data_IF_491053013367
#
_entry.id   IF_491053013367
#
_cell.length_a   1.000
_cell.length_b   1.000
_cell.length_c   1.000
_cell.angle_alpha   90.00
_cell.angle_beta   90.00
_cell.angle_gamma   90.00
#
_symmetry.space_group_name_H-M   'P 1'
#
loop_
_entity.id
_entity.type
_entity.pdbx_description
1 polymer ?
#
# COMPACT_ATOMS: atom_id res chain seq x y z
N UNK A 1 29.69 -5.53 -7.70
CA UNK A 1 29.85 -5.94 -8.92
C UNK A 1 28.78 -7.14 -9.59
N UNK A 2 28.98 -8.29 -8.81
CA UNK A 2 28.56 -9.28 -8.89
C UNK A 2 27.51 -9.62 -8.10
N UNK A 3 28.05 -9.09 -6.89
CA UNK A 3 27.38 -8.92 -5.64
C UNK A 3 25.67 -8.39 -5.63
N UNK A 4 26.19 -6.87 -6.64
CA UNK A 4 25.03 -6.08 -6.58
C UNK A 4 24.03 -6.67 -7.57
N UNK A 5 24.69 -7.30 -8.81
CA UNK A 5 23.75 -7.80 -9.90
C UNK A 5 22.74 -8.97 -9.82
N UNK A 6 23.52 -9.61 -8.42
CA UNK A 6 22.55 -11.00 -8.31
C UNK A 6 21.49 -10.44 -7.73
N UNK A 7 21.71 -9.41 -6.81
CA UNK A 7 20.84 -8.66 -5.53
C UNK A 7 19.53 -7.93 -6.21
N UNK A 8 20.16 -6.96 -7.70
CA UNK A 8 19.07 -6.46 -8.41
C UNK A 8 17.86 -7.97 -9.66
N UNK A 9 18.57 -8.87 -10.00
CA UNK A 9 17.91 -9.49 -10.67
C UNK A 9 16.87 -10.61 -9.58
N UNK A 10 17.39 -10.47 -8.26
CA UNK A 10 16.58 -10.98 -7.31
C UNK A 10 15.58 -10.41 -6.70
N UNK A 11 15.57 -9.31 -6.82
CA UNK A 11 14.74 -7.93 -6.12
C UNK A 11 13.88 -7.85 -7.59
N UNK A 12 13.85 -8.20 -8.87
CA UNK A 12 13.34 -8.30 -9.84
C UNK A 12 12.43 -9.09 -10.28
N UNK A 13 12.59 -10.50 -9.73
CA UNK A 13 12.31 -11.80 -9.89
C UNK A 13 11.34 -11.56 -8.72
N UNK A 14 11.50 -11.50 -7.55
CA UNK A 14 10.48 -11.40 -6.30
C UNK A 14 9.47 -10.41 -6.64
N UNK A 15 9.53 -8.89 -7.39
CA UNK A 15 8.67 -8.59 -7.81
C UNK A 15 7.79 -8.88 -8.59
N UNK A 16 8.00 -9.70 -9.67
CA UNK A 16 7.41 -9.83 -11.13
C UNK A 16 6.71 -11.21 -10.48
N UNK A 17 7.27 -12.14 -9.51
CA UNK A 17 6.57 -13.65 -8.97
C UNK A 17 5.71 -13.00 -7.89
N UNK A 18 5.94 -11.99 -7.33
CA UNK A 18 4.22 -11.48 -6.36
C UNK A 18 3.08 -10.82 -7.00
N UNK A 19 3.75 -10.11 -7.82
CA UNK A 19 3.19 -9.34 -9.05
C UNK A 19 1.94 -10.72 -10.04
N UNK A 20 2.35 -11.01 -10.10
CA UNK A 20 1.71 -12.81 -11.35
C UNK A 20 0.70 -12.98 -10.07
N UNK A 21 1.71 -13.84 -8.93
CA UNK A 21 0.72 -14.18 -7.80
C UNK A 21 -0.33 -13.84 -6.87
N UNK A 22 -0.10 -11.90 -7.28
CA UNK A 22 -1.19 -11.27 -6.75
C UNK A 22 -2.35 -10.94 -8.12
N UNK A 23 -1.97 -10.68 -9.26
CA UNK A 23 -2.94 -10.78 -10.20
C UNK A 23 -3.80 -12.29 -10.45
N UNK A 24 -3.20 -13.03 -10.35
CA UNK A 24 -3.57 -14.61 -10.04
C UNK A 24 -4.87 -14.77 -9.33
N UNK A 25 -4.46 -14.49 -7.70
CA UNK A 25 -4.96 -14.70 -6.47
C UNK A 25 -6.34 -13.47 -6.96
N UNK A 26 -5.84 -12.56 -7.41
CA UNK A 26 -6.98 -11.07 -7.08
C UNK A 26 -7.98 -11.36 -8.47
N UNK A 27 -7.82 -11.86 -9.59
CA UNK A 27 -8.58 -12.10 -10.89
C UNK A 27 -9.40 -13.40 -10.48
N UNK A 28 -8.79 -14.70 -10.00
CA UNK A 28 -9.75 -15.48 -9.15
C UNK A 28 -10.64 -14.86 -8.12
N UNK A 29 -10.74 -14.43 -7.20
CA UNK A 29 -11.50 -13.63 -6.38
C UNK A 29 -12.67 -13.07 -7.12
N UNK A 30 -12.26 -11.97 -8.07
CA UNK A 30 -13.95 -11.43 -8.53
C UNK A 30 -14.23 -12.28 -9.98
N UNK A 31 -13.24 -13.58 -9.76
CA UNK A 31 -14.34 -14.57 -10.79
C UNK A 31 -15.18 -14.90 -9.67
N UNK A 32 -15.22 -15.64 -8.87
CA UNK A 32 -15.77 -16.27 -8.03
C UNK A 32 -16.78 -15.24 -7.06
N UNK A 33 -16.27 -13.55 -6.83
CA UNK A 33 -17.29 -12.99 -5.93
C UNK A 33 -18.51 -12.29 -7.31
N UNK A 34 -18.07 -12.88 -8.75
CA UNK A 34 -19.24 -12.50 -9.90
C UNK A 34 -20.32 -13.52 -10.00
N UNK A 35 -19.44 -14.78 -10.18
CA UNK A 35 -19.90 -16.25 -10.37
C UNK A 35 -20.76 -16.62 -9.73
N UNK A 36 -20.12 -17.08 -8.46
CA UNK A 36 -20.18 -17.95 -7.38
C UNK A 36 -20.58 -17.35 -6.04
N UNK A 37 -20.91 -15.96 -6.00
CA UNK A 37 -21.93 -15.41 -5.02
C UNK A 37 -23.20 -15.82 -4.62
N UNK A 38 -23.74 -16.36 -3.05
CA UNK A 38 -25.10 -16.50 -3.31
C UNK A 38 -26.22 -15.19 -2.92
N UNK A 39 -27.43 -15.05 -3.72
CA UNK A 39 -28.33 -13.74 -3.19
C UNK A 39 -28.05 -13.14 -1.86
N UNK A 40 -28.13 -13.91 -0.64
CA UNK A 40 -27.69 -13.28 0.76
C UNK A 40 -26.79 -12.33 0.66
N UNK A 41 -25.31 -12.58 0.33
CA UNK A 41 -24.64 -11.58 0.48
C UNK A 41 -23.91 -10.93 -0.83
N UNK A 42 -25.11 -10.49 -1.96
CA UNK A 42 -24.78 -9.98 -2.97
C UNK A 42 -23.86 -8.71 -2.70
N UNK A 43 -24.44 -7.80 -1.75
CA UNK A 43 -23.93 -5.93 -1.36
C UNK A 43 -22.44 -6.59 -0.80
N UNK A 44 -22.52 -7.87 0.27
CA UNK A 44 -20.99 -7.66 0.40
C UNK A 44 -19.85 -8.00 -0.97
N UNK A 45 -20.63 -8.87 -1.80
CA UNK A 45 -20.07 -9.29 -2.56
C UNK A 45 -19.25 -8.47 -3.70
N UNK A 46 -20.39 -7.19 -4.07
CA UNK A 46 -19.92 -6.12 -4.62
C UNK A 46 -18.34 -5.00 -3.83
N UNK A 47 -18.46 -5.66 -2.59
CA UNK A 47 -17.70 -4.75 -1.65
C UNK A 47 -16.31 -5.09 -1.97
N UNK A 48 -16.45 -6.58 -2.06
CA UNK A 48 -15.36 -7.90 -2.29
C UNK A 48 -14.80 -7.73 -3.72
N UNK A 49 -15.59 -7.41 -5.05
CA UNK A 49 -15.03 -7.07 -6.17
C UNK A 49 -14.30 -5.43 -5.85
N UNK A 50 -14.49 -4.42 -5.70
CA UNK A 50 -14.02 -3.47 -5.52
C UNK A 50 -12.30 -3.33 -4.69
N UNK A 51 -12.60 -4.13 -4.08
CA UNK A 51 -11.63 -4.42 -3.47
C UNK A 51 -10.37 -5.18 -4.40
N UNK A 52 -10.51 -6.81 -4.74
CA UNK A 52 -10.40 -7.33 -5.84
C UNK A 52 -9.85 -6.65 -6.72
N UNK A 53 -10.67 -5.67 -7.23
CA UNK A 53 -10.93 -5.55 -8.93
C UNK A 53 -9.33 -4.25 -8.57
N UNK A 54 -9.54 -3.36 -7.55
CA UNK A 54 -8.36 -2.59 -6.67
C UNK A 54 -7.08 -3.36 -6.84
N UNK A 55 -7.29 -3.95 -6.20
CA UNK A 55 -5.59 -4.75 -5.76
C UNK A 55 -5.25 -5.41 -6.88
N UNK A 56 -5.76 -6.02 -7.96
CA UNK A 56 -5.73 -6.53 -9.56
C UNK A 56 -4.96 -5.26 -10.29
N UNK A 57 -5.30 -4.12 -9.93
CA UNK A 57 -4.92 -3.15 -10.41
C UNK A 57 -3.46 -2.69 -10.17
N UNK A 58 -3.60 -2.71 -8.72
CA UNK A 58 -2.07 -2.42 -7.97
C UNK A 58 -0.99 -3.49 -8.60
N UNK A 59 -0.89 -4.57 -8.08
CA UNK A 59 0.00 -5.54 -8.83
C UNK A 59 -0.07 -5.34 -10.49
N UNK A 60 -1.21 -4.90 -11.01
CA UNK A 60 -0.67 -4.52 -12.58
C UNK A 60 0.33 -3.23 -12.61
N UNK A 61 0.18 -2.96 -12.33
CA UNK A 61 0.44 -1.36 -11.80
C UNK A 61 2.30 -1.40 -11.48
N UNK A 62 2.43 -2.07 -10.10
CA UNK A 62 3.83 -3.08 -8.94
C UNK A 62 4.41 -3.14 -10.35
N UNK A 63 4.10 -4.60 -11.59
CA UNK A 63 4.76 -5.03 -12.55
C UNK A 63 4.98 -4.16 -13.87
N UNK A 64 3.88 -3.20 -14.13
CA UNK A 64 4.52 -1.76 -15.10
C UNK A 64 5.33 -1.10 -14.68
N UNK A 65 5.74 -1.04 -13.65
CA UNK A 65 6.19 0.60 -12.76
C UNK A 65 8.05 -0.58 -12.40
N UNK A 66 8.16 -1.38 -12.01
CA UNK A 66 8.84 -1.96 -11.49
C UNK A 66 10.16 -1.16 -10.14
N UNK A 67 9.26 -0.56 -9.10
CA UNK A 67 9.89 0.34 -8.22
C UNK A 67 10.47 0.05 -7.72
N UNK A 68 12.15 0.68 -7.80
CA UNK A 68 13.11 0.90 -6.27
C UNK A 68 13.17 1.94 -5.80
N UNK A 69 13.16 1.92 -4.82
CA UNK A 69 13.26 2.91 -3.66
C UNK A 69 14.15 3.77 -2.65
N UNK A 70 15.19 4.48 -2.77
CA UNK A 70 16.05 5.20 -2.20
C UNK A 70 15.93 6.21 -1.34
N UNK A 71 15.60 5.87 -0.01
CA UNK A 71 14.95 7.13 0.33
C UNK A 71 16.02 8.16 1.55
N UNK A 72 16.22 9.44 1.38
CA UNK A 72 17.26 10.09 2.18
C UNK A 72 16.71 10.76 3.04
N UNK A 73 17.07 9.97 4.34
CA UNK A 73 16.77 10.58 5.22
C UNK A 73 16.96 11.95 5.68
N UNK A 74 18.16 12.45 5.36
CA UNK A 74 18.97 13.48 5.66
C UNK A 74 18.66 14.77 5.16
N UNK A 75 18.62 14.89 3.60
CA UNK A 75 18.09 16.04 2.29
C UNK A 75 16.58 15.75 2.59
N UNK A 76 15.67 15.27 3.17
CA UNK A 76 14.24 15.18 2.88
C UNK A 76 13.96 14.92 1.33
N UNK A 77 14.49 13.93 0.44
CA UNK A 77 14.73 13.84 -0.42
C UNK A 77 14.24 12.11 -0.80
N UNK A 78 13.84 11.58 -2.07
CA UNK A 78 13.27 10.33 -2.40
C UNK A 78 14.04 10.11 -3.68
N UNK A 79 14.56 9.16 -3.98
CA UNK A 79 15.38 8.89 -5.44
C UNK A 79 14.22 7.40 -5.94
N UNK A 80 14.23 7.22 -6.76
CA UNK A 80 13.23 6.28 -7.35
C UNK A 80 14.00 5.82 -8.74
N UNK A 81 14.12 4.29 -8.78
CA UNK A 81 15.02 3.89 -9.81
C UNK A 81 13.29 2.86 -10.33
N UNK A 82 13.02 3.41 -11.82
CA UNK A 82 12.15 2.72 -12.30
C UNK A 82 12.86 1.69 -13.48
N UNK A 83 12.18 -0.04 -13.94
CA UNK A 83 12.97 -0.71 -14.57
C UNK A 83 11.67 -1.42 -15.19
N UNK A 84 10.64 -1.28 -14.80
CA UNK A 84 9.40 -1.43 -15.76
C UNK A 84 8.79 -1.57 -16.91
N UNK A 85 7.57 -1.71 -17.51
CA UNK A 85 7.42 -1.72 -18.95
C UNK A 85 6.92 -0.08 -18.91
N UNK A 86 6.88 0.58 -18.28
CA UNK A 86 6.50 2.00 -17.94
C UNK A 86 8.05 2.66 -19.46
N UNK A 87 9.33 2.26 -18.53
CA UNK A 87 10.17 3.19 -19.28
C UNK A 87 10.41 3.22 -20.58
N UNK A 88 9.60 2.36 -21.28
CA UNK A 88 8.81 2.54 -22.91
C UNK A 88 8.26 3.93 -23.58
N UNK A 89 7.90 4.28 -22.54
CA UNK A 89 6.67 5.47 -22.53
C UNK A 89 7.11 6.65 -22.10
N UNK A 90 8.20 6.65 -21.27
CA UNK A 90 9.01 7.93 -21.00
C UNK A 90 8.61 8.48 -19.24
N UNK A 91 9.28 9.19 -18.92
CA UNK A 91 9.24 9.87 -16.94
C UNK A 91 7.90 9.93 -16.67
N UNK A 92 6.46 10.75 -17.53
CA UNK A 92 5.88 10.86 -17.29
C UNK A 92 4.74 9.82 -16.81
N UNK A 93 5.00 8.82 -17.92
CA UNK A 93 3.62 7.42 -17.64
C UNK A 93 4.38 7.35 -16.50
N UNK A 94 5.23 6.66 -16.31
CA UNK A 94 6.22 6.35 -15.19
C UNK A 94 5.57 6.69 -14.09
N UNK A 95 5.38 8.10 -13.62
CA UNK A 95 5.60 8.96 -12.62
C UNK A 95 3.82 8.84 -12.36
N UNK A 96 2.80 9.19 -13.62
CA UNK A 96 1.88 8.67 -13.35
C UNK A 96 1.46 7.13 -12.78
N UNK A 97 1.82 6.48 -13.76
CA UNK A 97 1.57 5.20 -12.97
C UNK A 97 1.98 4.86 -11.67
N UNK A 98 2.99 4.94 -11.18
CA UNK A 98 3.43 5.40 -9.76
C UNK A 98 2.56 6.05 -8.76
N UNK A 99 2.33 7.30 -9.10
CA UNK A 99 0.86 7.59 -8.28
C UNK A 99 -0.23 7.03 -8.20
N UNK A 100 -0.70 6.43 -9.48
CA UNK A 100 -1.47 5.39 -9.20
C UNK A 100 -1.38 4.32 -8.44
N UNK A 101 -0.68 3.96 -8.49
CA UNK A 101 0.16 2.23 -7.79
C UNK A 101 0.00 2.66 -5.84
N UNK A 102 0.31 3.71 -5.75
CA UNK A 102 0.38 4.21 -4.36
C UNK A 102 -1.58 4.61 -4.00
N UNK A 103 -1.72 5.71 -5.07
CA UNK A 103 -3.40 5.39 -4.86
C UNK A 103 -4.16 4.24 -4.85
N UNK A 104 -3.81 3.36 -5.67
CA UNK A 104 -4.57 1.65 -5.30
C UNK A 104 -4.02 1.25 -3.96
N UNK A 105 -2.98 0.92 -3.81
CA UNK A 105 -2.76 0.94 -2.02
C UNK A 105 -3.16 1.53 -1.17
N UNK A 106 -3.43 2.85 -0.98
CA UNK A 106 -4.39 3.68 0.05
C UNK A 106 -5.64 3.02 -0.06
N UNK A 107 -6.14 3.23 -1.21
CA UNK A 107 -7.92 2.54 -1.53
C UNK A 107 -8.12 1.31 -1.00
N UNK A 108 -7.39 0.13 -1.34
CA UNK A 108 -7.03 -0.69 -0.80
C UNK A 108 -7.22 -1.24 0.61
N UNK A 109 -6.81 -0.67 1.43
CA UNK A 109 -6.23 -0.34 2.83
C UNK A 109 -7.82 0.00 3.21
N UNK A 110 -8.49 1.70 2.93
CA UNK A 110 -9.79 1.90 2.82
C UNK A 110 -11.05 0.60 2.83
N UNK A 111 -10.57 0.18 1.75
CA UNK A 111 -11.92 -0.76 0.99
C UNK A 111 -11.80 -1.95 1.91
N UNK A 112 -10.66 -2.28 2.75
CA UNK A 112 -10.92 -3.27 3.42
C UNK A 112 -11.53 -2.97 4.52
N UNK A 113 -10.87 -1.84 5.35
CA UNK A 113 -11.67 -1.22 6.88
C UNK A 113 -12.90 -1.44 6.58
N UNK A 114 -13.49 -0.80 5.52
CA UNK A 114 -14.98 -0.98 4.95
C UNK A 114 -15.59 -2.54 4.99
N UNK A 115 -15.35 -3.12 4.02
CA UNK A 115 -15.48 -4.79 3.92
C UNK A 115 -15.63 -5.20 5.62
N UNK A 116 -14.89 -5.03 6.47
CA UNK A 116 -14.83 -5.74 7.97
C UNK A 116 -15.95 -4.84 8.61
N UNK A 117 -16.18 -3.70 8.37
CA UNK A 117 -16.99 -2.76 9.29
C UNK A 117 -18.29 -3.43 8.74
N UNK A 118 -18.48 -3.34 7.44
CA UNK A 118 -20.17 -3.50 6.66
C UNK A 118 -20.40 -5.01 6.99
N UNK A 119 -19.14 -6.10 7.82
CA UNK A 119 -19.54 -7.43 7.75
C UNK A 119 -19.85 -7.38 9.69
N UNK A 120 -19.94 -6.62 10.17
CA UNK A 120 -20.03 -6.28 11.68
C UNK A 120 -21.39 -5.50 11.71
N UNK A 121 -21.76 -4.85 11.31
CA UNK A 121 -22.81 -4.29 10.89
C UNK A 121 -23.74 -4.82 11.04
N UNK A 122 -23.84 -5.73 9.82
CA UNK A 122 -24.93 -6.71 9.30
C UNK A 122 -25.17 -8.24 9.98
N UNK A 123 -24.56 -8.05 11.18
CA UNK A 123 -24.89 -9.19 12.44
C UNK A 123 -25.48 -8.54 13.12
N UNK A 124 -25.53 -7.26 13.61
CA UNK A 124 -26.21 -6.44 14.35
C UNK A 124 -27.57 -5.80 13.86
N UNK A 125 -27.57 -5.52 12.40
CA UNK A 125 -28.85 -4.25 11.86
C UNK A 125 -29.22 -5.38 10.33
N UNK A 126 -30.05 -4.91 10.22
CA UNK A 126 -30.50 -5.60 8.63
C UNK A 126 -29.79 -4.72 7.72
N UNK A 127 -29.63 -5.73 6.33
CA UNK A 127 -28.79 -4.92 5.56
C UNK A 127 -29.02 -3.44 5.08
N UNK A 128 -27.70 -3.14 5.10
CA UNK A 128 -28.14 -1.66 4.60
C UNK A 128 -28.48 -1.37 2.80
N UNK A 129 -28.68 -0.16 2.76
CA UNK A 129 -29.06 -0.31 1.46
C UNK A 129 -28.44 0.38 0.20
N UNK A 130 -27.68 -0.27 -0.93
CA UNK A 130 -26.81 0.09 -1.82
C UNK A 130 -26.57 1.32 -1.39
N UNK A 131 -27.38 2.29 -1.26
CA UNK A 131 -27.07 3.75 -1.56
C UNK A 131 -25.77 3.97 -0.90
N UNK A 132 -26.45 3.76 0.48
CA UNK A 132 -25.59 3.84 1.90
C UNK A 132 -23.64 3.29 1.31
N UNK A 133 -23.70 2.23 0.76
CA UNK A 133 -22.48 1.39 0.50
C UNK A 133 -21.73 2.26 0.06
N UNK A 134 -22.90 2.34 -1.55
CA UNK A 134 -22.23 3.09 -2.48
C UNK A 134 -21.43 4.87 -2.07
N UNK A 135 -22.03 5.30 -1.00
CA UNK A 135 -21.75 6.94 -0.69
C UNK A 135 -21.14 6.50 0.23
N UNK A 136 -20.34 5.43 0.93
CA UNK A 136 -19.50 5.27 2.01
C UNK A 136 -18.07 4.95 0.95
N UNK A 137 -18.05 3.88 -0.02
CA UNK A 137 -17.42 4.17 -1.24
C UNK A 137 -16.68 5.34 -1.55
N UNK A 138 -17.56 5.80 -2.07
CA UNK A 138 -17.35 7.42 -2.49
C UNK A 138 -16.22 8.31 -1.49
N UNK A 139 -16.84 8.17 -0.49
CA UNK A 139 -16.48 9.45 0.68
C UNK A 139 -14.82 8.77 0.76
N UNK A 140 -14.72 7.48 0.58
CA UNK A 140 -13.48 7.13 0.86
C UNK A 140 -12.68 6.86 -0.05
N UNK A 141 -13.14 6.86 -0.93
CA UNK A 141 -12.55 7.25 -2.47
C UNK A 141 -11.59 8.89 -2.82
N UNK A 142 -12.45 10.06 -2.78
CA UNK A 142 -12.11 11.36 -2.85
C UNK A 142 -10.57 11.45 -2.21
N UNK A 143 -10.53 11.12 -0.89
CA UNK A 143 -8.70 11.12 -0.58
C UNK A 143 -7.66 10.91 -1.80
N UNK A 144 -7.89 9.53 -2.09
CA UNK A 144 -7.25 8.69 -2.53
C UNK A 144 -7.13 8.91 -3.91
N UNK A 145 -8.40 9.61 -4.93
CA UNK A 145 -7.95 10.32 -5.58
C UNK A 145 -7.38 11.53 -6.07
N UNK A 146 -6.94 12.51 -4.99
CA UNK A 146 -6.99 14.12 -5.23
C UNK A 146 -5.41 13.28 -4.95
N UNK A 147 -5.03 12.52 -4.23
CA UNK A 147 -3.58 12.17 -3.75
C UNK A 147 -2.81 11.46 -5.58
N UNK A 148 -3.94 10.68 -6.21
CA UNK A 148 -3.79 10.36 -7.54
C UNK A 148 -3.20 11.34 -8.53
N UNK A 149 -4.09 12.33 -8.45
CA UNK A 149 -4.06 13.05 -9.65
C UNK A 149 -2.73 14.48 -9.19
N UNK A 150 -2.88 14.59 -7.73
CA UNK A 150 -1.83 15.33 -7.42
C UNK A 150 0.31 14.31 -7.21
N UNK A 151 0.44 13.43 -7.02
CA UNK A 151 1.30 13.04 -6.26
C UNK A 151 2.58 12.97 -7.19
N UNK A 152 1.96 12.76 -8.90
CA UNK A 152 2.99 12.55 -9.93
C UNK A 152 3.42 14.18 -9.82
N UNK A 153 3.37 14.92 -9.98
CA UNK A 153 3.84 16.53 -10.08
C UNK A 153 4.86 16.83 -9.32
N UNK A 154 5.21 16.11 -8.21
CA UNK A 154 6.57 16.44 -7.35
C UNK A 154 7.51 15.73 -7.69
N UNK A 155 7.37 14.54 -9.26
CA UNK A 155 8.56 13.93 -9.53
C UNK A 155 9.71 14.85 -10.90
N UNK A 156 10.75 15.00 -10.49
CA UNK A 156 12.57 15.62 -11.26
C UNK A 156 12.60 14.41 -12.06
N UNK A 157 13.22 14.84 -13.09
CA UNK A 157 13.77 13.86 -13.99
C UNK A 157 15.19 13.91 -13.28
N UNK A 158 16.31 13.04 -14.21
CA UNK A 158 17.18 12.31 -14.09
C UNK A 158 18.79 13.03 -13.58
N UNK A 159 18.03 14.48 -14.31
CA UNK A 159 19.76 15.63 -14.47
C UNK A 159 19.25 16.49 -12.88
N UNK A 160 18.12 16.39 -12.72
CA UNK A 160 18.13 16.79 -10.99
C UNK A 160 18.12 16.02 -9.62
N UNK A 161 17.84 14.89 -10.31
CA UNK A 161 18.17 13.65 -8.76
C UNK A 161 19.07 13.16 -8.70
N UNK A 162 20.08 13.09 -9.92
CA UNK A 162 21.39 12.30 -9.91
C UNK A 162 22.60 12.79 -9.50
N UNK A 163 22.80 14.12 -8.98
CA UNK A 163 23.59 14.90 -8.12
C UNK A 163 23.16 14.24 -6.98
N UNK A 164 21.96 14.59 -6.60
CA UNK A 164 21.67 14.45 -4.54
C UNK A 164 21.86 13.08 -4.73
N UNK A 165 21.45 12.04 -5.54
CA UNK A 165 21.43 10.23 -4.74
C UNK A 165 23.11 10.18 -4.81
N UNK A 166 23.92 10.90 -6.23
CA UNK A 166 25.53 10.60 -5.96
C UNK A 166 25.91 10.97 -4.51
N UNK A 167 25.50 12.45 -4.09
CA UNK A 167 25.70 12.31 -2.72
C UNK A 167 25.25 11.91 -1.58
N UNK A 168 24.24 11.63 -1.37
CA UNK A 168 23.54 10.23 -0.38
C UNK A 168 23.96 8.96 -0.62
N UNK A 169 24.30 8.66 -1.40
CA UNK A 169 24.90 7.03 -1.91
C UNK A 169 26.05 7.05 -2.91
N UNK A 170 27.18 7.20 -1.78
CA UNK A 170 28.61 7.63 -3.10
C UNK A 170 29.37 6.33 -3.71
N UNK A 171 28.60 5.41 -2.88
CA UNK A 171 29.37 4.31 -3.29
C UNK A 171 28.28 3.38 -4.14
N UNK A 172 27.02 4.08 -4.68
CA UNK A 172 26.17 3.25 -5.37
C UNK A 172 26.40 3.89 -6.94
N UNK A 173 27.05 2.91 -8.03
CA UNK A 173 26.80 3.64 -9.43
C UNK A 173 25.96 3.48 -10.38
N UNK A 174 25.18 4.76 -9.77
CA UNK A 174 24.02 4.95 -10.97
C UNK A 174 24.05 4.98 -12.29
N UNK A 175 25.51 5.29 -12.74
CA UNK A 175 25.80 5.14 -14.42
C UNK A 175 25.14 3.90 -15.00
N UNK A 176 25.41 2.84 -14.29
CA UNK A 176 24.79 1.32 -14.72
C UNK A 176 23.74 0.92 -14.30
N UNK A 177 23.02 2.12 -13.99
CA UNK A 177 21.67 1.50 -13.80
C UNK A 177 20.90 1.38 -14.69
N UNK A 178 20.31 0.55 -15.90
CA UNK A 178 19.00 0.61 -16.93
C UNK A 178 18.22 1.43 -16.98
N UNK A 179 17.70 1.60 -15.65
CA UNK A 179 16.58 2.15 -15.35
C UNK A 179 16.37 3.32 -15.08
N UNK A 180 15.15 4.02 -15.20
CA UNK A 180 15.07 5.73 -15.46
C UNK A 180 14.70 5.85 -13.77
N UNK A 181 15.91 6.87 -13.84
CA UNK A 181 15.73 7.91 -12.36
C UNK A 181 15.15 8.55 -12.20
N UNK A 182 14.57 8.52 -11.80
CA UNK A 182 13.50 9.62 -11.09
C UNK A 182 13.69 10.14 -9.51
N UNK A 183 12.78 11.26 -9.27
CA UNK A 183 12.52 11.68 -7.58
C UNK A 183 12.12 12.82 -7.11
N UNK A 184 11.89 12.81 -5.84
CA UNK A 184 11.28 14.00 -5.55
C UNK A 184 12.36 14.84 -4.14
N UNK A 185 12.43 16.10 -4.62
CA UNK A 185 13.44 17.14 -3.95
C UNK A 185 13.13 17.63 -2.84
N UNK A 186 12.03 17.78 -2.77
CA UNK A 186 11.31 18.29 -1.80
C UNK A 186 10.32 17.37 -1.06
N UNK A 187 10.27 16.22 -0.29
CA UNK A 187 9.16 15.94 0.39
C UNK A 187 7.97 16.75 1.54
N UNK A 188 8.42 18.01 1.91
CA UNK A 188 7.70 18.73 2.49
C UNK A 188 6.68 19.64 1.36
N UNK A 189 6.39 19.42 0.41
CA UNK A 189 5.63 19.64 -0.78
C UNK A 189 4.25 19.46 -0.23
N UNK A 190 3.48 20.52 -0.09
CA UNK A 190 2.25 19.84 0.15
C UNK A 190 1.14 18.67 -0.52
N UNK A 191 1.61 18.21 -1.97
CA UNK A 191 1.48 16.91 -2.77
C UNK A 191 1.93 15.75 -1.83
N UNK A 192 2.89 16.04 -2.02
CA UNK A 192 4.36 14.87 -1.22
C UNK A 192 4.14 14.13 -0.07
N UNK A 193 3.75 15.60 1.37
CA UNK A 193 3.61 15.37 2.44
C UNK A 193 1.96 14.41 2.93
N UNK A 194 1.33 15.10 2.03
CA UNK A 194 0.14 14.50 1.74
C UNK A 194 -0.09 13.08 1.53
N UNK A 195 0.73 12.82 0.81
CA UNK A 195 0.86 11.36 0.15
C UNK A 195 1.44 10.57 1.00
N UNK A 196 2.83 11.45 1.61
CA UNK A 196 3.08 10.26 2.75
C UNK A 196 2.44 10.10 4.02
N UNK A 197 2.03 11.19 4.41
CA UNK A 197 0.87 11.30 5.64
C UNK A 197 -0.12 10.38 5.39
N UNK A 198 -0.79 10.43 4.48
CA UNK A 198 -1.77 9.67 4.18
C UNK A 198 -1.46 7.93 3.52
N UNK A 199 -0.61 7.74 3.05
CA UNK A 199 0.33 6.23 2.71
C UNK A 199 0.09 5.52 4.69
N UNK A 200 1.16 6.55 5.44
CA UNK A 200 1.49 6.17 6.76
C UNK A 200 0.56 6.30 8.05
N UNK A 201 0.08 7.17 8.19
CA UNK A 201 -0.65 7.35 9.45
C UNK A 201 -2.07 6.64 9.72
N UNK A 202 -2.66 6.25 8.60
CA UNK A 202 -3.81 5.49 8.70
C UNK A 202 -3.38 3.63 8.41
N UNK A 203 -2.30 3.84 8.11
CA UNK A 203 -1.73 2.20 8.52
C UNK A 203 -2.23 1.26 9.78
N UNK A 204 -1.61 2.24 10.36
CA UNK A 204 -1.41 1.42 12.48
C UNK A 204 -2.87 1.60 12.69
N UNK A 205 -3.70 2.44 12.61
CA UNK A 205 -5.22 2.87 12.73
C UNK A 205 -5.99 1.74 12.23
N UNK A 206 -5.60 1.67 11.18
CA UNK A 206 -6.98 0.95 10.07
C UNK A 206 -6.50 -1.12 10.44
N UNK A 207 -5.47 -1.20 10.45
CA UNK A 207 -5.22 -2.78 11.33
C UNK A 207 -5.28 -3.41 12.49
N UNK A 208 -5.45 -2.02 13.36
CA UNK A 208 -5.75 -2.37 14.79
C UNK A 208 -7.56 -2.05 14.47
N UNK A 209 -8.09 -1.20 13.86
CA UNK A 209 -9.64 -1.66 13.69
C UNK A 209 -10.07 -2.70 13.40
N UNK A 210 -9.18 -3.53 11.53
CA UNK A 210 -9.12 -4.14 11.25
C UNK A 210 -9.52 -5.76 12.03
N UNK A 211 -8.48 -6.09 13.23
CA UNK A 211 -8.19 -6.98 14.09
C UNK A 211 -9.28 -6.88 15.39
N UNK A 212 -9.40 -5.55 15.86
CA UNK A 212 -10.37 -5.40 16.97
C UNK A 212 -11.85 -6.01 16.08
N UNK A 213 -12.44 -5.75 14.62
CA UNK A 213 -13.73 -5.97 14.03
C UNK A 213 -13.75 -7.18 13.92
N UNK A 214 -12.50 -8.10 13.78
CA UNK A 214 -12.13 -9.63 13.39
C UNK A 214 -12.34 -10.36 14.77
N UNK A 215 -11.63 -9.88 15.71
CA UNK A 215 -12.00 -10.60 16.96
C UNK A 215 -13.75 -10.45 17.23
N UNK A 216 -14.04 -9.46 17.22
CA UNK A 216 -15.57 -8.99 17.93
C UNK A 216 -16.43 -10.22 16.94
N UNK A 217 -16.53 -10.27 15.48
CA UNK A 217 -17.25 -11.25 14.24
C UNK A 217 -16.90 -12.44 14.82
N UNK A 218 -15.64 -12.98 14.63
CA UNK A 218 -15.57 -14.28 15.62
C UNK A 218 -16.27 -14.82 16.51
N UNK A 219 -15.73 -13.74 17.84
CA UNK A 219 -16.55 -14.00 18.85
C UNK A 219 -18.37 -13.93 19.09
N UNK A 220 -18.59 -13.63 17.66
CA UNK A 220 -20.10 -13.29 17.62
C UNK A 220 -20.81 -14.69 16.74
N UNK A 221 -19.92 -14.84 16.07
CA UNK A 221 -20.18 -15.89 14.93
C UNK A 221 -20.77 -17.05 16.01
N UNK A 222 -19.75 -17.50 16.94
CA UNK A 222 -19.68 -18.65 18.16
C UNK A 222 -20.49 -18.39 18.66
N UNK A 223 -21.11 -17.15 18.91
CA UNK A 223 -22.23 -17.33 20.15
C UNK A 223 -23.45 -17.20 19.41
N UNK A 224 -23.17 -16.98 18.14
CA UNK A 224 -24.82 -17.22 17.63
C UNK A 224 -25.33 -17.86 16.66
N UNK A 225 -25.71 -19.21 17.31
CA UNK A 225 -25.57 -20.88 16.77
C UNK A 225 -26.55 -20.63 16.13
N UNK A 226 -28.46 -19.68 16.64
CA UNK A 226 -29.33 -19.85 15.71
C UNK A 226 -29.99 -18.54 15.04
N UNK A 227 -29.15 -17.51 14.63
CA UNK A 227 -29.37 -16.23 13.79
C UNK A 227 -28.94 -16.96 12.06
N UNK A 228 -28.43 -17.35 11.90
CA UNK A 228 -27.85 -17.76 10.53
C UNK A 228 -27.72 -19.40 10.57
N UNK A 229 -27.78 -19.70 9.16
CA UNK A 229 -27.77 -21.04 8.60
C UNK A 229 -26.05 -21.56 8.58
N UNK A 230 -25.96 -22.78 8.57
CA UNK A 230 -24.72 -23.81 8.59
C UNK A 230 -23.92 -23.33 7.61
N UNK A 231 -24.41 -22.99 6.16
CA UNK A 231 -23.59 -22.90 5.32
C UNK A 231 -23.50 -21.38 4.96
N UNK A 232 -23.88 -20.45 5.28
CA UNK A 232 -23.68 -18.75 5.31
C UNK A 232 -22.89 -18.90 6.20
N UNK A 233 -23.34 -19.99 7.73
CA UNK A 233 -21.33 -19.16 8.60
C UNK A 233 -20.28 -20.01 7.83
N UNK A 234 -20.18 -21.13 7.34
CA UNK A 234 -19.17 -21.64 6.69
C UNK A 234 -18.40 -20.87 5.82
N UNK A 235 -19.06 -20.07 4.94
CA UNK A 235 -18.95 -19.44 4.22
C UNK A 235 -18.32 -17.95 4.58
N UNK A 236 -19.04 -17.40 5.42
CA UNK A 236 -18.52 -16.15 6.82
C UNK A 236 -17.22 -16.31 6.71
N UNK A 237 -17.25 -17.97 7.87
CA UNK A 237 -15.76 -18.13 8.20
C UNK A 237 -14.58 -17.98 7.20
N UNK A 238 -14.22 -18.99 6.58
CA UNK A 238 -13.75 -19.00 5.31
C UNK A 238 -13.42 -17.56 4.58
N UNK A 239 -14.33 -17.06 4.18
CA UNK A 239 -14.34 -15.46 3.96
C UNK A 239 -13.11 -14.50 4.35
N UNK A 240 -13.52 -14.46 5.65
CA UNK A 240 -13.13 -13.91 7.45
C UNK A 240 -11.27 -14.52 6.95
N UNK A 241 -11.23 -16.02 7.03
CA UNK A 241 -9.84 -16.23 6.96
C UNK A 241 -9.27 -15.93 5.80
N UNK A 242 -9.05 -15.61 4.64
CA UNK A 242 -8.89 -15.03 3.25
C UNK A 242 -8.85 -13.76 3.72
N UNK A 243 -9.35 -12.69 3.79
CA UNK A 243 -9.47 -11.39 4.50
C UNK A 243 -8.14 -11.56 5.73
N UNK A 244 -8.40 -12.34 6.74
CA UNK A 244 -7.13 -12.25 7.45
C UNK A 244 -5.86 -12.33 6.92
N UNK A 245 -5.57 -12.96 5.91
CA UNK A 245 -3.86 -13.55 5.22
C UNK A 245 -3.92 -12.16 4.48
N UNK A 246 -4.89 -11.44 3.53
CA UNK A 246 -5.09 -10.18 2.90
C UNK A 246 -4.49 -8.98 3.93
N UNK A 247 -5.12 -9.22 5.31
CA UNK A 247 -4.42 -8.09 6.32
C UNK A 247 -3.02 -8.18 7.10
N UNK A 248 -2.82 -9.74 6.79
CA UNK A 248 -1.20 -9.31 7.40
C UNK A 248 0.06 -9.38 6.31
N UNK A 249 -0.33 -8.83 4.92
CA UNK A 249 0.65 -9.21 3.72
C UNK A 249 1.51 -7.81 3.92
N UNK A 250 0.30 -6.66 3.96
CA UNK A 250 1.03 -5.27 3.70
C UNK A 250 1.83 -5.44 5.11
N UNK A 251 0.93 -5.58 6.18
CA UNK A 251 2.51 -5.42 7.72
C UNK A 251 3.21 -5.95 7.38
N UNK A 252 3.55 -7.33 6.54
CA UNK A 252 5.14 -7.63 6.55
C UNK A 252 5.80 -7.00 5.56
N UNK A 253 5.27 -6.23 4.75
CA UNK A 253 5.90 -5.30 3.57
C UNK A 253 5.93 -3.88 4.22
N UNK A 254 5.15 -3.62 5.56
CA UNK A 254 5.42 -1.96 6.05
C UNK A 254 6.51 -1.96 7.50
N UNK A 255 7.03 -3.37 7.38
CA UNK A 255 8.38 -3.60 8.34
C UNK A 255 9.46 -2.50 8.10
N UNK A 256 9.53 -2.53 6.88
CA UNK A 256 10.38 -1.87 5.99
C UNK A 256 10.71 -0.47 5.88
N UNK A 257 9.34 0.16 6.07
CA UNK A 257 9.16 1.48 6.98
C UNK A 257 9.35 2.10 7.96
N UNK A 258 8.69 1.25 9.12
CA UNK A 258 8.80 1.12 10.37
C UNK A 258 10.65 0.96 10.70
N UNK A 259 11.49 0.20 10.19
CA UNK A 259 13.07 0.50 10.19
C UNK A 259 13.83 1.51 10.22
N UNK A 260 13.19 1.94 8.86
CA UNK A 260 13.81 3.38 8.43
C UNK A 260 13.33 4.29 9.23
N UNK A 261 11.77 4.65 9.82
CA UNK A 261 11.95 5.25 11.02
C UNK A 261 12.96 5.17 12.01
N UNK A 262 12.84 4.19 12.85
CA UNK A 262 13.65 3.79 13.68
C UNK A 262 14.84 4.18 13.80
N UNK A 263 15.84 3.20 12.49
CA UNK A 263 16.81 4.64 12.14
C UNK A 263 16.69 6.10 12.38
N UNK A 264 16.25 6.68 11.22
CA UNK A 264 15.80 7.71 11.19
C UNK A 264 15.83 8.46 12.81
N UNK A 265 15.03 7.95 13.71
CA UNK A 265 14.73 8.10 15.24
C UNK A 265 16.46 7.84 16.05
N UNK A 266 17.03 6.73 15.45
CA UNK A 266 18.30 6.87 16.10
C UNK A 266 19.55 7.70 15.67
N UNK A 267 19.08 7.89 14.94
CA UNK A 267 19.84 9.18 14.38
C UNK A 267 19.72 10.56 15.05
N UNK A 268 18.43 11.11 14.74
CA UNK A 268 18.13 11.93 15.90
C UNK A 268 18.57 11.82 17.41
N UNK A 269 17.96 10.74 17.64
CA UNK A 269 18.41 10.91 19.28
C UNK A 269 20.35 10.91 19.23
N UNK A 270 21.13 10.53 18.37
CA UNK A 270 22.25 10.52 18.41
C UNK A 270 23.15 12.22 18.34
N UNK A 271 22.26 13.34 17.33
CA UNK A 271 22.41 14.06 17.29
C UNK A 271 22.39 14.87 18.45
N UNK A 272 21.13 14.46 19.18
CA UNK A 272 20.73 15.11 20.51
C UNK A 272 21.80 14.71 21.63
N UNK A 273 22.68 13.58 21.31
CA UNK A 273 23.52 13.38 22.53
C UNK A 273 24.86 14.13 22.40
N UNK A 274 25.25 14.62 21.25
CA UNK A 274 26.33 15.42 20.95
C UNK A 274 26.03 16.88 21.08
N UNK A 275 25.19 17.41 20.31
CA UNK A 275 24.83 18.75 21.08
C UNK A 275 24.85 19.15 23.20
N UNK A 276 23.83 18.22 23.12
CA UNK A 276 23.99 18.28 24.81
C UNK A 276 25.39 18.14 25.44
N UNK A 277 26.94 17.73 25.04
CA UNK A 277 28.08 17.37 25.34
C UNK A 277 28.99 19.05 24.86
N UNK A 278 28.11 19.48 23.84
CA UNK A 278 28.75 20.62 23.77
C UNK A 278 28.87 22.39 24.65
N UNK A 279 28.00 22.24 25.63
CA UNK A 279 27.48 23.41 26.81
C UNK A 279 27.84 22.81 28.12
N UNK A 280 29.14 22.29 28.39
CA UNK A 280 29.23 22.69 29.80
C UNK A 280 30.93 23.71 29.77
N UNK A 281 30.23 24.56 30.52
CA UNK A 281 31.41 25.92 30.46
C UNK A 281 32.54 25.11 31.48
N UNK A 282 33.54 24.92 31.59
CA UNK A 282 34.96 24.63 32.33
C UNK A 282 35.76 26.14 32.06
#
# INVERSE_FOLDING_TARGET
MAHDHNLVVFAQTWHISFGILGTILNGSLVFLAVFKSPKAIQLYSKLIINFALTDLFACLLDMFIEIRLLPSPNEATMTYILNGFCTYFGLNTCTIGLSLFIHTLTHSLWSLLISFGYRYFILFHTSPKLKHVLLTILIFYIPSFIQAMTYWTNFVDRATILPIAKRVYPEYNFSEEPGLLTGITNLFSVSAMYAILHMTLPVTPVYISIFILRRKIIKMLMRSRNVMSKETKAVHAQLLKALTFQALIPVAAWTAVYTVLAKKCNSACSVEKYSNISYSPQ
#
